data_IF_819338294462
#
_entry.id   IF_819338294462
#
_cell.length_a   1.000
_cell.length_b   1.000
_cell.length_c   1.000
_cell.angle_alpha   90.00
_cell.angle_beta   90.00
_cell.angle_gamma   90.00
#
_symmetry.space_group_name_H-M   'P 1'
#
loop_
_entity.id
_entity.type
_entity.pdbx_description
1 polymer ?
#
# COMPACT_ATOMS: atom_id res chain seq x y z
N UNK A 1 16.17 2.00 3.27
CA UNK A 1 16.72 0.69 3.31
C UNK A 1 15.47 -0.16 2.67
N UNK A 2 15.20 0.08 1.70
CA UNK A 2 13.91 -1.07 1.10
C UNK A 2 13.82 -2.21 1.46
N UNK A 3 13.25 -3.00 2.55
CA UNK A 3 13.38 -4.48 2.84
C UNK A 3 12.39 -4.89 1.51
N UNK A 4 12.65 -4.78 -0.03
CA UNK A 4 12.47 -5.59 -0.92
C UNK A 4 11.98 -6.65 -0.56
N UNK A 5 10.48 -7.39 -0.76
CA UNK A 5 10.24 -8.82 -0.15
C UNK A 5 11.18 -9.81 -0.73
N UNK A 6 12.27 -10.54 -0.21
CA UNK A 6 12.93 -11.74 -0.39
C UNK A 6 12.02 -12.63 -0.52
N UNK A 7 10.81 -12.87 -1.86
CA UNK A 7 10.31 -13.81 -2.01
C UNK A 7 11.42 -14.81 -1.50
N UNK A 8 10.86 -15.97 -1.26
CA UNK A 8 12.28 -17.54 -1.58
C UNK A 8 11.88 -17.77 -2.92
N UNK A 9 12.87 -18.40 -3.29
CA UNK A 9 12.71 -18.98 -4.84
C UNK A 9 11.52 -20.03 -5.06
N UNK A 10 10.49 -19.41 -5.73
CA UNK A 10 9.33 -20.48 -6.16
C UNK A 10 10.03 -22.28 -5.76
N UNK A 11 9.59 -23.13 -5.04
CA UNK A 11 10.08 -24.41 -5.08
C UNK A 11 10.05 -24.70 -6.86
N UNK A 12 10.79 -25.01 -7.53
CA UNK A 12 10.78 -25.63 -9.06
C UNK A 12 10.51 -27.49 -8.42
N UNK A 13 10.50 -27.68 -9.79
CA UNK A 13 9.31 -29.26 -9.63
C UNK A 13 10.89 -29.97 -10.12
N UNK A 14 10.89 -30.62 -9.53
CA UNK A 14 12.32 -31.64 -9.64
C UNK A 14 12.09 -31.58 -11.00
N UNK A 15 13.66 -31.97 -12.02
CA UNK A 15 14.11 -31.98 -13.18
C UNK A 15 13.67 -31.10 -14.08
N UNK A 16 13.52 -30.20 -14.15
CA UNK A 16 12.82 -28.71 -14.70
C UNK A 16 14.30 -27.70 -14.82
N UNK A 17 15.26 -28.36 -14.91
CA UNK A 17 16.51 -27.24 -14.83
C UNK A 17 16.80 -26.41 -16.15
N UNK A 18 16.31 -27.26 -17.43
CA UNK A 18 16.16 -26.57 -18.44
C UNK A 18 14.96 -26.15 -18.81
N UNK A 19 13.98 -25.87 -18.08
CA UNK A 19 12.75 -25.17 -18.01
C UNK A 19 12.45 -24.05 -17.48
N UNK A 20 12.06 -23.06 -17.68
CA UNK A 20 11.02 -21.81 -17.74
C UNK A 20 9.71 -21.88 -17.11
N UNK A 21 9.44 -21.73 -15.67
CA UNK A 21 8.04 -21.36 -14.93
C UNK A 21 7.27 -20.23 -15.78
N UNK A 22 6.22 -20.40 -15.62
CA UNK A 22 5.41 -19.11 -16.13
C UNK A 22 5.89 -17.39 -15.31
N UNK A 23 6.02 -18.01 -13.91
CA UNK A 23 6.29 -17.07 -12.79
C UNK A 23 8.13 -16.33 -13.47
N UNK A 24 8.74 -17.72 -13.38
CA UNK A 24 10.23 -16.88 -13.68
C UNK A 24 10.18 -15.96 -14.71
N UNK A 25 9.54 -16.59 -15.87
CA UNK A 25 9.08 -15.53 -17.24
C UNK A 25 8.94 -14.19 -16.94
N UNK A 26 8.17 -14.08 -16.15
CA UNK A 26 7.16 -12.55 -15.69
C UNK A 26 8.46 -11.95 -15.20
N UNK A 27 8.65 -12.87 -14.08
CA UNK A 27 10.12 -11.67 -13.17
C UNK A 27 10.97 -11.41 -13.58
N UNK A 28 11.67 -12.83 -14.29
CA UNK A 28 13.26 -12.47 -14.45
C UNK A 28 13.39 -12.12 -15.57
N UNK A 29 12.53 -12.21 -16.93
CA UNK A 29 12.64 -12.16 -18.19
C UNK A 29 11.96 -11.00 -18.75
N UNK A 30 10.62 -10.40 -17.57
CA UNK A 30 9.77 -9.43 -17.82
C UNK A 30 8.88 -9.98 -18.90
N UNK A 31 8.54 -11.17 -19.49
CA UNK A 31 7.44 -11.35 -19.88
C UNK A 31 6.26 -11.17 -19.22
N UNK A 32 4.76 -10.30 -20.07
CA UNK A 32 3.74 -10.71 -19.65
C UNK A 32 2.73 -11.40 -20.10
N UNK A 33 1.64 -11.53 -19.57
CA UNK A 33 0.79 -13.07 -20.18
C UNK A 33 0.16 -12.83 -21.28
N UNK A 34 0.02 -11.57 -22.20
CA UNK A 34 -0.51 -11.54 -23.42
C UNK A 34 0.77 -12.26 -23.91
N UNK A 35 1.97 -11.70 -23.94
CA UNK A 35 3.54 -12.29 -25.03
C UNK A 35 3.08 -13.96 -24.76
N UNK A 36 3.00 -14.46 -23.41
CA UNK A 36 2.86 -15.85 -23.34
C UNK A 36 2.34 -16.51 -23.93
N UNK A 37 0.54 -15.91 -23.92
CA UNK A 37 -0.08 -16.47 -24.97
C UNK A 37 -0.39 -16.58 -26.29
N UNK A 38 0.63 -15.29 -26.80
CA UNK A 38 1.08 -15.36 -28.01
C UNK A 38 2.08 -15.92 -28.41
N UNK A 39 3.21 -16.03 -28.16
CA UNK A 39 4.60 -16.40 -28.50
C UNK A 39 4.67 -17.60 -27.93
N UNK A 40 4.12 -18.27 -27.02
CA UNK A 40 4.37 -19.85 -25.65
C UNK A 40 2.65 -20.52 -25.53
N UNK A 41 1.65 -20.15 -26.71
CA UNK A 41 0.43 -20.56 -26.24
C UNK A 41 0.32 -21.80 -25.49
N UNK A 42 0.89 -23.12 -25.80
CA UNK A 42 1.49 -24.18 -25.23
C UNK A 42 2.30 -24.57 -24.42
N UNK A 43 2.69 -24.70 -23.25
CA UNK A 43 3.75 -25.37 -21.92
C UNK A 43 4.30 -26.35 -22.55
N UNK A 44 5.45 -26.74 -22.87
CA UNK A 44 6.70 -27.85 -23.33
C UNK A 44 6.00 -28.94 -22.41
N UNK A 45 6.07 -28.71 -20.90
CA UNK A 45 5.57 -29.30 -20.05
C UNK A 45 4.87 -28.95 -19.11
N UNK A 46 4.09 -30.55 -17.95
CA UNK A 46 3.02 -29.50 -16.88
C UNK A 46 3.84 -30.33 -16.51
N UNK A 47 3.74 -29.59 -14.37
CA UNK A 47 4.28 -30.53 -13.39
C UNK A 47 3.25 -30.35 -12.60
N UNK A 48 3.22 -30.83 -11.31
CA UNK A 48 2.24 -30.94 -10.06
C UNK A 48 2.64 -29.31 -8.88
N UNK A 49 1.80 -28.78 -8.91
CA UNK A 49 1.84 -27.57 -8.31
C UNK A 49 2.35 -27.92 -7.00
N UNK A 50 3.54 -26.97 -6.34
CA UNK A 50 4.16 -27.31 -5.03
C UNK A 50 3.65 -26.57 -4.11
N UNK A 51 2.42 -25.68 -4.34
CA UNK A 51 2.44 -24.72 -3.47
C UNK A 51 0.86 -25.61 -3.13
N UNK A 52 0.35 -26.46 -3.58
CA UNK A 52 -0.99 -26.64 -3.84
C UNK A 52 -1.60 -28.18 -4.17
N UNK A 53 -1.87 -29.18 -4.03
CA UNK A 53 -2.15 -30.18 -4.65
C UNK A 53 -3.51 -30.48 -5.48
N UNK A 54 -4.59 -29.51 -5.56
CA UNK A 54 -5.93 -29.09 -5.68
C UNK A 54 -5.72 -28.05 -6.54
N UNK A 55 -4.46 -27.45 -6.62
CA UNK A 55 -4.19 -26.47 -7.85
C UNK A 55 -4.09 -26.83 -9.25
N UNK A 56 -4.41 -26.01 -10.30
CA UNK A 56 -4.15 -26.39 -11.96
C UNK A 56 -2.55 -26.12 -11.63
N UNK A 57 -2.12 -27.51 -12.36
CA UNK A 57 -0.49 -27.61 -12.84
C UNK A 57 0.02 -26.89 -13.20
N UNK A 58 1.18 -26.80 -12.93
CA UNK A 58 2.55 -25.71 -13.22
C UNK A 58 3.21 -26.10 -14.87
N UNK A 59 2.87 -24.91 -15.53
CA UNK A 59 3.09 -25.01 -16.90
C UNK A 59 4.72 -24.34 -17.29
N UNK A 60 5.64 -25.21 -17.70
CA UNK A 60 7.06 -25.46 -18.14
C UNK A 60 7.26 -25.24 -19.36
N UNK A 61 8.11 -24.48 -19.45
CA UNK A 61 8.19 -24.10 -21.10
C UNK A 61 9.78 -24.24 -21.02
N UNK A 62 10.45 -24.65 -22.55
CA UNK A 62 11.95 -25.09 -22.69
C UNK A 62 12.73 -24.29 -22.80
N UNK A 63 13.73 -24.11 -22.16
CA UNK A 63 14.87 -23.06 -22.03
C UNK A 63 14.56 -22.49 -23.81
N UNK A 64 15.35 -23.39 -24.46
CA UNK A 64 15.90 -23.22 -25.91
C UNK A 64 14.55 -22.27 -26.64
N UNK A 65 13.35 -23.21 -26.67
CA UNK A 65 12.57 -22.60 -27.35
C UNK A 65 12.22 -21.19 -26.76
N UNK A 66 11.93 -20.37 -25.10
CA UNK A 66 12.03 -19.26 -24.99
C UNK A 66 13.25 -18.65 -25.55
N UNK A 67 14.16 -19.01 -25.77
CA UNK A 67 15.68 -17.99 -26.36
C UNK A 67 15.28 -17.53 -27.51
N UNK A 68 15.37 -18.77 -28.26
CA UNK A 68 14.18 -18.61 -29.66
C UNK A 68 13.36 -17.65 -30.23
N UNK A 69 12.57 -17.64 -29.34
CA UNK A 69 11.10 -16.41 -29.55
C UNK A 69 12.34 -15.16 -29.17
N UNK A 70 12.71 -15.04 -27.92
CA UNK A 70 13.68 -13.81 -27.63
C UNK A 70 14.18 -12.97 -29.03
N UNK A 71 14.74 -14.14 -29.29
CA UNK A 71 15.82 -13.73 -30.67
C UNK A 71 15.19 -13.04 -31.80
N UNK A 72 13.71 -13.70 -31.97
CA UNK A 72 12.91 -13.08 -32.65
C UNK A 72 12.69 -11.74 -32.99
N UNK A 73 12.40 -10.78 -33.80
CA UNK A 73 12.02 -9.35 -34.71
C UNK A 73 10.60 -9.49 -33.83
N UNK A 74 9.85 -9.66 -33.92
CA UNK A 74 8.45 -9.74 -33.91
C UNK A 74 8.32 -10.10 -32.34
N UNK A 75 9.03 -11.09 -31.36
CA UNK A 75 8.83 -10.75 -29.91
C UNK A 75 10.11 -9.21 -28.88
N UNK A 76 11.07 -8.65 -29.59
CA UNK A 76 11.96 -7.34 -29.46
C UNK A 76 10.95 -6.77 -29.41
N UNK A 77 10.06 -6.47 -30.92
CA UNK A 77 8.89 -5.54 -31.09
C UNK A 77 7.72 -5.44 -30.10
N UNK A 78 7.70 -6.39 -29.67
CA UNK A 78 6.16 -6.83 -28.72
C UNK A 78 6.70 -6.31 -26.82
N UNK A 79 8.07 -6.82 -27.10
CA UNK A 79 8.59 -6.42 -25.75
C UNK A 79 8.68 -5.07 -25.51
N UNK A 80 9.50 -4.27 -26.75
CA UNK A 80 9.74 -2.73 -26.57
C UNK A 80 8.10 -1.87 -26.11
N UNK A 81 6.97 -2.83 -27.24
CA UNK A 81 6.07 -1.99 -27.00
C UNK A 81 5.46 -2.11 -25.57
N UNK A 82 5.43 -3.32 -25.00
CA UNK A 82 5.28 -3.60 -23.93
C UNK A 82 5.86 -2.72 -22.60
N UNK A 83 7.33 -2.58 -22.64
CA UNK A 83 7.77 -1.38 -21.76
C UNK A 83 7.78 -0.53 -22.11
N UNK A 84 7.53 0.27 -22.65
CA UNK A 84 6.57 1.72 -23.18
C UNK A 84 5.69 1.46 -22.47
N UNK A 85 4.63 0.79 -22.59
CA UNK A 85 3.51 1.09 -21.89
C UNK A 85 3.40 1.00 -20.64
N UNK A 86 4.15 0.30 -20.34
CA UNK A 86 4.38 0.45 -18.85
C UNK A 86 4.85 1.55 -17.70
N UNK A 87 6.06 1.84 -18.95
CA UNK A 87 6.98 2.94 -18.54
C UNK A 87 6.03 4.75 -18.13
N UNK A 88 5.08 4.24 -18.98
CA UNK A 88 4.30 5.84 -19.04
C UNK A 88 3.22 5.88 -18.17
N UNK A 89 2.57 4.16 -18.20
CA UNK A 89 1.77 3.54 -17.08
C UNK A 89 2.45 4.44 -15.70
N UNK A 90 3.64 4.18 -15.20
CA UNK A 90 4.19 4.24 -13.99
C UNK A 90 4.55 5.61 -13.94
N UNK A 91 4.66 6.58 -14.85
CA UNK A 91 4.43 7.75 -15.04
C UNK A 91 3.84 8.69 -14.72
N UNK A 92 2.40 8.20 -15.66
CA UNK A 92 1.35 8.39 -15.08
C UNK A 92 0.59 8.61 -13.73
N UNK A 93 0.87 7.43 -13.49
CA UNK A 93 0.57 6.84 -12.19
C UNK A 93 1.34 7.47 -10.94
N UNK A 94 2.41 7.77 -10.88
CA UNK A 94 3.28 8.96 -10.09
C UNK A 94 2.70 10.12 -10.39
N UNK A 95 2.57 10.77 -11.49
CA UNK A 95 1.87 12.17 -11.74
C UNK A 95 0.54 12.65 -10.58
N UNK A 96 -0.52 11.17 -10.89
CA UNK A 96 -1.37 11.37 -10.13
C UNK A 96 -1.24 11.10 -8.85
N UNK A 97 -0.38 10.65 -8.13
CA UNK A 97 0.37 10.50 -6.36
C UNK A 97 0.71 11.57 -6.31
N UNK A 98 1.48 12.62 -7.13
CA UNK A 98 2.07 13.88 -6.42
C UNK A 98 0.56 14.56 -6.83
N UNK A 99 -0.19 14.86 -7.87
CA UNK A 99 -0.96 15.36 -7.78
C UNK A 99 -2.38 15.16 -6.18
N UNK A 100 -2.83 14.13 -6.20
CA UNK A 100 -3.19 13.94 -4.88
C UNK A 100 -2.35 14.40 -3.09
N UNK A 101 -1.23 14.24 -3.43
CA UNK A 101 -0.56 14.52 -2.32
C UNK A 101 -0.56 16.32 -2.50
N UNK A 102 -0.25 16.76 -3.34
CA UNK A 102 -0.50 18.55 -3.22
C UNK A 102 -1.47 18.52 -2.86
N UNK A 103 -3.19 18.36 -3.19
CA UNK A 103 -4.38 18.40 -2.95
C UNK A 103 -4.51 18.41 -1.19
N UNK A 104 -3.87 17.32 -0.76
CA UNK A 104 -3.83 16.99 0.56
C UNK A 104 -3.07 17.74 1.47
N UNK A 105 -2.23 18.48 0.92
CA UNK A 105 -1.16 19.39 1.06
C UNK A 105 -2.10 21.20 1.32
N UNK A 106 -2.58 20.84 0.54
CA UNK A 106 -3.47 22.62 0.11
C UNK A 106 -4.83 22.40 0.84
N UNK A 107 -5.35 21.19 1.52
CA UNK A 107 -6.21 21.44 2.62
C UNK A 107 -6.14 22.24 3.45
N UNK A 108 -7.01 23.27 4.26
CA UNK A 108 -7.40 23.73 4.93
C UNK A 108 -7.46 23.16 6.03
N UNK A 109 -7.09 23.10 7.12
CA UNK A 109 -7.21 21.89 8.41
C UNK A 109 -6.97 22.75 9.68
N UNK A 110 -7.96 22.92 10.31
CA UNK A 110 -8.16 23.46 11.75
C UNK A 110 -8.41 22.67 12.78
N UNK A 111 -7.92 22.78 14.05
CA UNK A 111 -8.38 21.93 15.22
C UNK A 111 -9.23 23.23 16.19
N UNK A 112 -10.82 23.23 16.33
CA UNK A 112 -11.21 23.79 17.50
C UNK A 112 -10.80 23.59 18.77
N UNK A 113 -10.17 24.62 19.47
CA UNK A 113 -9.95 24.32 20.43
C UNK A 113 -10.82 24.35 21.80
N UNK A 114 -11.20 23.11 22.59
CA UNK A 114 -11.72 23.49 23.75
C UNK A 114 -11.25 23.56 25.23
N UNK A 115 -11.42 23.69 26.16
CA UNK A 115 -10.71 23.09 27.48
C UNK A 115 -10.12 21.87 27.44
N UNK A 116 -9.12 21.84 27.76
CA UNK A 116 -8.44 20.08 28.01
C UNK A 116 -9.35 19.41 28.85
N UNK A 117 -10.24 19.90 29.86
CA UNK A 117 -10.82 18.71 30.56
C UNK A 117 -12.11 18.90 29.98
N UNK A 118 -12.35 19.50 29.29
CA UNK A 118 -13.98 19.31 28.72
C UNK A 118 -13.25 17.95 27.72
N UNK A 119 -12.97 18.57 26.87
CA UNK A 119 -11.61 17.77 25.73
C UNK A 119 -11.82 16.24 26.21
N UNK A 120 -10.86 16.03 27.33
CA UNK A 120 -10.71 14.52 27.85
C UNK A 120 -12.49 13.79 28.09
N UNK A 121 -13.30 14.64 28.70
CA UNK A 121 -14.89 13.94 29.33
C UNK A 121 -15.68 13.88 27.72
N UNK A 122 -15.39 14.35 26.52
CA UNK A 122 -15.80 13.78 25.30
C UNK A 122 -15.31 12.83 24.69
N UNK A 123 -13.80 12.61 24.89
CA UNK A 123 -12.72 11.65 24.55
C UNK A 123 -13.49 10.15 25.25
N UNK A 124 -13.68 10.33 26.40
CA UNK A 124 -14.36 9.20 27.27
C UNK A 124 -15.56 8.94 26.48
N UNK A 125 -16.80 9.83 26.16
CA UNK A 125 -17.92 9.79 26.16
C UNK A 125 -17.84 9.21 24.53
N UNK A 126 -17.39 9.33 24.23
CA UNK A 126 -17.09 8.96 22.72
C UNK A 126 -16.54 7.41 22.13
N UNK A 127 -15.97 7.42 23.22
CA UNK A 127 -14.79 5.37 23.02
C UNK A 127 -16.44 5.06 24.00
N UNK A 128 -16.64 5.26 25.10
CA UNK A 128 -17.70 4.65 25.85
C UNK A 128 -18.93 4.36 25.52
N UNK A 129 -19.53 5.22 24.42
CA UNK A 129 -20.23 4.89 23.58
C UNK A 129 -20.47 4.19 22.40
N UNK A 130 -19.55 3.98 21.70
CA UNK A 130 -18.65 3.37 20.91
C UNK A 130 -18.40 1.48 21.39
N UNK A 131 -18.52 1.15 22.77
CA UNK A 131 -17.77 0.00 23.46
C UNK A 131 -18.24 -1.29 22.93
N UNK A 132 -17.14 -2.36 22.24
CA UNK A 132 -17.81 -3.35 22.46
C UNK A 132 -17.23 -4.51 23.71
N UNK A 133 -18.15 -5.07 23.43
CA UNK A 133 -18.24 -6.18 24.11
C UNK A 133 -17.38 -6.61 24.96
N UNK A 134 -16.00 -6.92 24.40
CA UNK A 134 -14.85 -7.56 24.83
C UNK A 134 -14.23 -6.34 25.53
N UNK A 135 -15.17 -4.87 25.38
CA UNK A 135 -14.22 -3.60 26.49
C UNK A 135 -14.24 -2.77 27.24
N UNK A 136 -13.38 -3.02 28.32
CA UNK A 136 -14.13 -1.66 29.43
C UNK A 136 -13.68 -0.43 29.14
N UNK A 137 -15.29 -0.11 30.06
CA UNK A 137 -15.30 1.54 29.84
C UNK A 137 -13.85 2.04 30.26
N UNK A 138 -13.83 3.56 29.94
CA UNK A 138 -12.98 4.31 30.15
C UNK A 138 -13.23 5.24 31.30
N UNK A 139 -12.45 5.94 31.80
CA UNK A 139 -13.11 7.06 33.12
C UNK A 139 -11.86 7.79 33.34
N UNK A 140 -11.85 9.08 34.12
CA UNK A 140 -10.73 10.08 34.15
C UNK A 140 -9.41 9.44 34.94
N UNK A 141 -10.36 8.06 35.82
CA UNK A 141 -8.90 7.22 36.36
C UNK A 141 -8.09 6.39 35.58
N UNK A 142 -8.63 6.34 33.95
CA UNK A 142 -8.08 5.06 33.19
C UNK A 142 -6.15 5.73 33.12
N UNK A 143 -5.56 4.72 32.38
CA UNK A 143 -4.15 5.08 32.70
C UNK A 143 -3.57 6.31 31.61
N UNK A 144 -3.32 7.13 32.07
CA UNK A 144 -2.34 8.81 31.41
C UNK A 144 -2.58 8.14 29.58
N UNK A 145 -1.59 7.27 29.56
CA UNK A 145 -1.23 6.91 27.78
C UNK A 145 -2.43 6.03 27.24
N UNK A 146 -3.29 5.40 28.08
CA UNK A 146 -4.83 5.08 27.63
C UNK A 146 -5.50 6.22 27.09
N UNK A 147 -5.79 7.11 27.60
CA UNK A 147 -6.17 8.59 27.96
C UNK A 147 -6.12 9.41 26.87
N UNK A 148 -4.15 9.10 26.73
CA UNK A 148 -4.18 10.10 25.55
C UNK A 148 -4.35 9.94 24.41
N UNK A 149 -4.18 8.53 24.03
CA UNK A 149 -4.58 7.20 22.52
C UNK A 149 -5.84 7.83 22.51
N UNK A 150 -6.99 7.74 23.66
CA UNK A 150 -8.32 7.91 23.42
C UNK A 150 -8.73 9.55 23.23
N UNK A 151 -8.05 10.40 23.74
CA UNK A 151 -8.13 11.90 23.32
C UNK A 151 -7.76 12.47 22.17
N UNK A 152 -6.72 11.81 21.47
CA UNK A 152 -5.97 11.50 20.23
C UNK A 152 -6.93 11.12 19.28
N UNK A 153 -7.31 9.98 19.11
CA UNK A 153 -8.63 9.24 18.43
C UNK A 153 -9.98 9.76 18.29
N UNK A 154 -10.02 10.61 19.03
CA UNK A 154 -11.10 11.28 19.28
C UNK A 154 -11.25 12.67 18.38
N UNK A 155 -10.18 13.54 18.77
CA UNK A 155 -9.89 14.58 18.25
C UNK A 155 -9.96 14.44 16.71
N UNK A 156 -8.93 13.35 16.01
CA UNK A 156 -8.54 13.07 15.00
C UNK A 156 -10.24 12.63 14.16
N UNK A 157 -11.00 11.65 14.90
CA UNK A 157 -12.50 11.37 14.18
C UNK A 157 -13.08 12.45 14.31
N UNK A 158 -13.29 13.20 15.07
CA UNK A 158 -14.37 14.34 15.50
C UNK A 158 -13.89 15.85 14.35
N UNK A 159 -12.59 15.85 13.78
CA UNK A 159 -12.26 17.36 13.44
C UNK A 159 -11.73 16.58 11.81
N UNK A 160 -11.99 15.59 11.34
CA UNK A 160 -11.43 15.03 9.77
C UNK A 160 -13.16 14.06 9.18
N UNK A 161 -14.06 14.88 8.74
CA UNK A 161 -14.87 13.92 7.19
C UNK A 161 -13.75 13.66 6.01
N UNK A 162 -12.56 13.83 6.18
CA UNK A 162 -11.10 13.43 5.24
C UNK A 162 -11.48 12.05 5.07
N UNK A 163 -11.84 11.41 6.13
CA UNK A 163 -12.26 9.64 5.74
C UNK A 163 -13.01 9.17 5.09
N UNK A 164 -13.95 10.55 5.14
CA UNK A 164 -15.44 10.32 4.16
C UNK A 164 -15.10 10.80 2.53
N UNK A 165 -14.61 11.84 2.71
CA UNK A 165 -14.07 12.50 1.36
C UNK A 165 -12.98 11.57 0.47
N UNK A 166 -12.28 10.33 1.20
CA UNK A 166 -11.15 9.55 1.04
C UNK A 166 -12.06 8.50 0.49
N UNK A 167 -13.30 8.16 1.10
CA UNK A 167 -14.03 6.87 0.80
C UNK A 167 -14.68 7.24 -1.11
N UNK A 168 -14.69 8.43 -1.44
CA UNK A 168 -15.16 8.54 -2.81
C UNK A 168 -13.55 8.35 -3.69
N UNK A 169 -12.34 8.47 -3.43
CA UNK A 169 -11.39 7.75 -3.69
C UNK A 169 -10.90 6.65 -3.91
N UNK A 170 -11.59 5.91 -3.28
CA UNK A 170 -11.70 4.35 -3.18
C UNK A 170 -11.32 3.92 -4.71
N UNK A 171 -10.12 3.66 -5.09
CA UNK A 171 -9.62 3.11 -5.98
C UNK A 171 -8.77 4.08 -7.14
N UNK A 172 -8.63 5.12 -6.48
CA UNK A 172 -7.79 6.19 -7.08
C UNK A 172 -6.24 6.32 -7.01
N UNK A 173 -5.36 6.60 -7.72
CA UNK A 173 -4.40 6.50 -7.92
C UNK A 173 -3.57 8.08 -6.77
N UNK A 174 -3.04 7.27 -5.35
CA UNK A 174 -2.39 8.77 -4.73
C UNK A 174 -3.45 8.59 -3.77
N UNK A 175 -4.08 8.35 -3.09
CA UNK A 175 -5.17 8.15 -2.22
C UNK A 175 -4.62 7.48 -0.79
N UNK A 176 -3.79 6.53 -0.51
CA UNK A 176 -2.93 5.97 0.11
C UNK A 176 -1.69 7.11 0.83
N UNK A 177 -0.94 7.56 -0.09
CA UNK A 177 -0.42 9.16 0.12
C UNK A 177 -0.88 10.28 0.40
N UNK A 178 -2.02 10.17 -0.08
CA UNK A 178 -2.65 12.32 0.18
C UNK A 178 -3.11 11.04 1.65
N UNK A 179 -3.47 10.20 1.88
CA UNK A 179 -4.30 10.19 3.53
C UNK A 179 -3.20 10.06 4.46
N UNK A 180 -1.96 9.96 4.38
CA UNK A 180 -1.09 9.90 5.48
C UNK A 180 -0.36 11.30 5.86
N UNK A 181 -0.91 11.95 4.34
CA UNK A 181 -0.14 13.41 4.51
C UNK A 181 -1.01 14.19 5.60
N UNK A 182 -2.41 14.06 4.78
CA UNK A 182 -3.76 14.60 6.24
C UNK A 182 -3.77 14.18 7.43
N UNK A 183 -3.30 12.66 7.68
CA UNK A 183 -3.55 12.19 9.54
C UNK A 183 -2.20 12.38 9.99
N UNK A 184 -1.07 12.86 9.37
CA UNK A 184 0.30 13.35 9.93
C UNK A 184 -0.34 15.23 10.66
N UNK A 185 -0.65 15.92 9.42
CA UNK A 185 -0.74 16.80 9.79
C UNK A 185 -1.61 17.48 10.46
N UNK A 186 -2.98 16.59 10.93
CA UNK A 186 -3.70 16.35 11.91
C UNK A 186 -3.23 15.97 13.10
N UNK A 187 -2.63 15.03 13.47
CA UNK A 187 -1.56 14.76 14.65
C UNK A 187 -0.54 16.16 14.94
N UNK A 188 -0.13 16.77 14.05
CA UNK A 188 0.79 18.01 14.49
C UNK A 188 -0.01 19.12 14.58
N UNK A 189 -1.21 19.40 14.08
CA UNK A 189 -2.19 20.33 14.58
C UNK A 189 -3.25 19.85 16.16
N UNK A 190 -3.00 18.89 16.53
CA UNK A 190 -3.67 18.27 17.73
C UNK A 190 -2.16 18.63 18.98
N UNK A 191 -0.91 18.52 18.32
CA UNK A 191 -0.05 18.06 19.25
C UNK A 191 0.04 20.06 19.55
N UNK A 192 -0.17 21.01 18.61
CA UNK A 192 0.04 21.89 18.61
C UNK A 192 -0.97 22.82 19.77
N UNK A 193 -2.21 22.29 19.53
CA UNK A 193 -3.40 22.85 20.23
C UNK A 193 -3.44 22.42 21.09
N UNK A 194 -3.15 20.41 21.94
CA UNK A 194 -2.80 20.14 22.80
C UNK A 194 -1.52 19.93 23.09
N UNK A 195 -0.41 20.87 23.77
CA UNK A 195 1.18 19.85 23.54
C UNK A 195 1.66 19.04 24.79
N UNK A 196 0.50 18.84 25.56
CA UNK A 196 0.73 17.62 26.23
C UNK A 196 0.22 16.34 25.67
N UNK A 197 0.10 16.18 24.25
CA UNK A 197 -0.44 14.91 23.34
C UNK A 197 0.28 14.84 22.36
N UNK A 198 1.63 15.55 22.72
CA UNK A 198 2.64 15.41 21.41
C UNK A 198 3.14 14.25 21.19
N UNK A 199 3.74 13.74 22.45
CA UNK A 199 4.34 11.87 22.45
C UNK A 199 3.49 10.98 22.00
N UNK A 200 1.91 11.55 22.54
CA UNK A 200 1.20 10.64 21.91
C UNK A 200 0.99 10.76 20.09
N UNK A 201 0.92 12.04 19.64
CA UNK A 201 0.82 12.47 17.88
C UNK A 201 2.01 11.27 17.55
N UNK A 202 2.97 11.75 17.49
CA UNK A 202 4.55 11.55 17.48
C UNK A 202 4.29 9.93 16.87
N UNK A 203 3.60 9.44 18.20
CA UNK A 203 3.64 7.62 18.12
C UNK A 203 2.68 7.15 17.24
N UNK A 204 1.76 8.07 16.94
CA UNK A 204 0.42 7.75 15.97
C UNK A 204 0.80 8.16 14.86
N UNK A 205 1.76 8.84 14.32
CA UNK A 205 2.81 9.53 12.51
C UNK A 205 3.13 8.24 12.21
N UNK A 206 2.81 8.19 10.95
CA UNK A 206 3.69 7.21 10.35
C UNK A 206 4.85 7.64 9.76
N UNK A 207 5.78 6.90 9.25
CA UNK A 207 6.59 7.55 7.90
C UNK A 207 5.97 8.03 6.68
N UNK A 208 6.31 9.11 6.70
CA UNK A 208 5.76 10.08 5.26
C UNK A 208 6.50 9.26 3.95
N UNK A 209 5.76 8.92 3.23
CA UNK A 209 5.32 8.04 2.13
C UNK A 209 6.73 8.60 1.56
N UNK A 210 7.77 7.83 1.23
CA UNK A 210 8.59 7.92 0.42
C UNK A 210 7.66 7.40 -1.05
N UNK A 211 7.65 9.11 -1.62
CA UNK A 211 6.85 8.83 -3.10
C UNK A 211 8.65 7.80 -3.73
N UNK A 212 8.24 7.30 -4.78
CA UNK A 212 9.07 6.72 -5.71
C UNK A 212 9.91 7.77 -6.61
N UNK A 213 11.38 7.66 -6.68
CA UNK A 213 12.00 9.27 -7.27
C UNK A 213 12.37 10.29 -6.76
N UNK A 214 12.58 10.01 -5.40
CA UNK A 214 13.84 10.87 -4.52
C UNK A 214 13.43 12.39 -4.00
N UNK A 215 11.81 12.22 -4.05
CA UNK A 215 11.47 13.57 -3.28
C UNK A 215 11.05 13.24 -1.90
N UNK A 216 11.80 13.19 -1.14
CA UNK A 216 11.05 12.97 -0.23
C UNK A 216 10.54 14.75 0.34
N UNK A 217 9.30 14.87 1.04
CA UNK A 217 8.61 15.59 1.47
C UNK A 217 9.62 16.89 2.42
#
# INVERSE_FOLDING_TARGET
MARGKHHPPRPKPAGSEDFFIAGDLKKDRGWTDAQIRAFLPEPDKTARNPFSRKAAPMKLYARDRVLAVEATAEYRRAREASRTRQLAARERALAKKKEAVAVAQSLELRIDAEPWDAMRRKAIEHYNSRLRRSQSPASLKTAPARLDRLTVNYLRHRQTSYEEELKEFKGVVGVGEAYLVVRNRILDLIAEAYPQLRAECDRQKFEEPELPDGVTL
#
